data_IF_763304781067
#
_entry.id   IF_763304781067
#
_cell.length_a   1.000
_cell.length_b   1.000
_cell.length_c   1.000
_cell.angle_alpha   90.00
_cell.angle_beta   90.00
_cell.angle_gamma   90.00
#
_symmetry.space_group_name_H-M   'P 1'
#
loop_
_entity.id
_entity.type
_entity.pdbx_description
1 polymer ?
#
# COMPACT_ATOMS: atom_id res chain seq x y z
N UNK A 1 20.06 36.73 -0.63
CA UNK A 1 19.61 35.27 -0.18
C UNK A 1 17.98 35.46 -0.32
N UNK A 2 17.67 34.78 -1.74
CA UNK A 2 16.24 34.55 -2.06
C UNK A 2 16.21 33.43 -1.41
N UNK A 3 14.81 33.96 -0.20
CA UNK A 3 14.28 33.22 0.48
C UNK A 3 13.60 31.84 -0.07
N UNK A 4 14.03 30.92 -0.14
CA UNK A 4 13.00 29.22 -0.81
C UNK A 4 11.73 30.05 -0.43
N UNK A 5 11.05 29.63 -1.54
CA UNK A 5 9.62 29.85 -1.27
C UNK A 5 9.28 28.30 -0.67
N UNK A 6 8.35 28.68 0.84
CA UNK A 6 7.99 27.54 0.93
C UNK A 6 6.87 26.94 0.64
N UNK A 7 6.97 26.17 0.10
CA UNK A 7 6.10 24.98 -0.69
C UNK A 7 5.61 23.98 -0.50
N UNK A 8 4.04 23.93 0.04
CA UNK A 8 3.43 22.90 0.72
C UNK A 8 2.85 22.68 -0.80
N UNK A 9 2.79 21.11 -0.57
CA UNK A 9 2.11 20.12 -1.55
C UNK A 9 0.86 19.13 -1.34
N UNK A 10 -0.31 19.05 -1.69
CA UNK A 10 -1.07 18.33 -0.86
C UNK A 10 -1.14 17.43 -2.91
N UNK A 11 -1.18 15.89 -2.70
CA UNK A 11 -0.35 15.20 -3.39
C UNK A 11 -1.71 14.00 -3.56
N UNK A 12 -2.17 12.87 -4.51
CA UNK A 12 -3.15 11.77 -5.15
C UNK A 12 -2.68 11.51 -5.70
N UNK A 13 -2.41 9.93 -5.67
CA UNK A 13 -2.11 9.09 -6.70
C UNK A 13 -2.95 7.45 -6.79
N UNK A 14 -2.52 6.86 -7.72
CA UNK A 14 -3.36 5.79 -7.88
C UNK A 14 -2.10 4.67 -8.07
N UNK A 15 -2.30 3.44 -8.16
CA UNK A 15 -1.17 2.64 -8.36
C UNK A 15 -1.62 2.36 -10.33
N UNK A 16 -0.63 2.34 -11.43
CA UNK A 16 -0.82 2.23 -13.08
C UNK A 16 -0.40 0.76 -12.67
N UNK A 17 0.03 -0.33 -12.02
CA UNK A 17 1.20 -1.92 -12.00
C UNK A 17 1.35 -2.25 -10.81
N UNK A 18 0.94 -3.00 -10.47
CA UNK A 18 1.47 -3.95 -9.48
C UNK A 18 2.00 -5.27 -9.37
N UNK A 19 3.17 -5.34 -8.82
CA UNK A 19 3.26 -7.08 -9.12
C UNK A 19 2.93 -7.74 -7.17
N UNK A 20 2.23 -9.03 -7.05
CA UNK A 20 2.22 -9.41 -5.40
C UNK A 20 2.84 -10.89 -5.45
N UNK A 21 3.44 -10.96 -4.43
CA UNK A 21 4.38 -12.38 -4.03
C UNK A 21 3.27 -12.87 -2.53
N UNK A 22 2.33 -14.04 -2.50
CA UNK A 22 2.11 -14.65 -1.62
C UNK A 22 3.01 -15.60 -1.00
N UNK A 23 3.27 -15.87 0.37
CA UNK A 23 3.59 -16.62 0.89
C UNK A 23 2.81 -17.24 1.83
N UNK A 24 3.37 -18.39 2.31
CA UNK A 24 1.87 -19.68 3.32
C UNK A 24 3.35 -20.82 3.67
N UNK A 25 3.05 -20.52 4.94
CA UNK A 25 4.21 -21.44 5.38
C UNK A 25 5.63 -21.17 4.50
N UNK A 26 5.97 -22.73 3.60
CA UNK A 26 7.23 -22.90 3.12
C UNK A 26 6.63 -22.84 1.72
N UNK A 27 5.82 -22.35 1.12
CA UNK A 27 5.47 -22.29 0.05
C UNK A 27 5.21 -20.82 -0.85
N UNK A 28 6.09 -20.58 -1.43
CA UNK A 28 6.14 -18.80 -2.14
C UNK A 28 5.06 -19.33 -3.49
N UNK A 29 4.40 -18.44 -3.99
CA UNK A 29 3.77 -18.60 -5.17
C UNK A 29 3.80 -16.84 -5.52
N UNK A 30 4.48 -16.37 -6.96
CA UNK A 30 3.94 -15.16 -7.55
C UNK A 30 3.44 -15.30 -8.44
N UNK A 31 2.14 -14.44 -8.67
CA UNK A 31 1.31 -14.44 -9.59
C UNK A 31 0.52 -13.16 -9.38
N UNK A 32 0.02 -12.33 -10.61
CA UNK A 32 -0.15 -11.10 -10.79
C UNK A 32 -1.41 -10.94 -10.30
N UNK A 33 -1.50 -10.39 -9.06
CA UNK A 33 -2.78 -10.29 -8.40
C UNK A 33 -3.23 -9.13 -8.93
N UNK A 34 -4.36 -9.05 -9.00
CA UNK A 34 -5.35 -7.56 -9.32
C UNK A 34 -4.77 -6.50 -8.39
N UNK A 35 -4.32 -5.29 -7.95
CA UNK A 35 -4.32 -4.44 -7.49
C UNK A 35 -4.76 -3.18 -7.79
N UNK A 36 -5.78 -2.33 -6.59
CA UNK A 36 -6.08 -1.31 -6.94
C UNK A 36 -5.62 -0.35 -5.68
N UNK A 37 -6.13 0.82 -5.51
CA UNK A 37 -5.98 1.70 -4.42
C UNK A 37 -5.65 3.02 -4.54
N UNK A 38 -5.09 4.03 -3.82
CA UNK A 38 -4.80 5.27 -4.03
C UNK A 38 -4.07 6.05 -2.58
N UNK A 39 -3.26 6.72 -2.54
CA UNK A 39 -3.07 7.07 -1.51
C UNK A 39 -2.82 8.80 -1.51
N UNK A 40 -2.93 9.32 -0.71
CA UNK A 40 -3.36 10.74 -0.45
C UNK A 40 -1.62 11.29 0.60
N UNK A 41 -0.88 12.25 0.27
CA UNK A 41 0.12 13.14 1.14
C UNK A 41 0.13 14.51 1.06
N UNK A 42 0.06 15.30 2.27
CA UNK A 42 0.56 16.28 2.36
C UNK A 42 2.19 16.57 2.98
N UNK A 43 2.35 17.34 2.11
CA UNK A 43 3.97 17.58 2.27
C UNK A 43 4.20 19.14 2.88
N UNK A 44 4.27 19.47 3.81
CA UNK A 44 4.71 20.86 4.63
C UNK A 44 6.12 21.67 4.07
N UNK A 45 6.11 22.62 4.20
CA UNK A 45 6.95 23.26 3.54
C UNK A 45 8.86 22.95 4.17
N UNK A 46 8.73 22.35 4.94
CA UNK A 46 9.38 21.82 5.79
C UNK A 46 10.53 20.38 5.25
N UNK A 47 9.58 19.99 3.92
CA UNK A 47 9.60 18.85 3.48
C UNK A 47 9.12 17.52 4.20
N UNK A 48 8.53 17.86 5.14
CA UNK A 48 8.08 16.98 6.36
C UNK A 48 6.73 16.13 5.21
N UNK A 49 6.03 15.09 5.26
CA UNK A 49 4.81 15.05 4.39
C UNK A 49 4.04 13.42 5.45
N UNK A 50 2.69 13.46 5.66
CA UNK A 50 1.65 12.46 5.98
C UNK A 50 1.07 12.58 5.34
N UNK A 51 0.92 10.81 4.83
CA UNK A 51 -0.04 10.60 4.21
C UNK A 51 -1.00 9.15 4.65
N UNK A 52 -2.03 8.72 3.86
CA UNK A 52 -2.88 7.81 4.07
C UNK A 52 -3.15 7.27 2.80
N UNK A 53 -3.55 5.77 2.83
CA UNK A 53 -2.97 4.88 1.34
C UNK A 53 -4.28 3.74 1.83
N UNK A 54 -4.93 3.23 0.30
CA UNK A 54 -5.40 1.85 0.85
C UNK A 54 -5.38 1.34 -0.53
N UNK A 55 -4.70 0.13 -0.10
CA UNK A 55 -4.45 -1.16 -1.02
C UNK A 55 -5.97 -2.30 -1.16
N UNK A 56 -6.35 -2.74 -2.44
CA UNK A 56 -6.91 -4.05 -2.11
C UNK A 56 -6.27 -5.13 -2.99
N UNK A 57 -6.08 -6.02 -2.58
CA UNK A 57 -5.46 -6.85 -4.03
C UNK A 57 -6.37 -7.95 -3.69
N UNK A 58 -6.68 -8.81 -4.80
CA UNK A 58 -7.45 -10.01 -5.21
C UNK A 58 -7.06 -10.87 -6.00
N UNK A 59 -7.07 -11.62 -5.82
CA UNK A 59 -6.90 -13.14 -6.70
C UNK A 59 -7.08 -14.49 -6.43
N UNK A 60 -6.65 -15.31 -7.64
CA UNK A 60 -6.78 -16.54 -7.39
C UNK A 60 -5.58 -17.40 -7.26
N UNK A 61 -4.84 -18.02 -6.70
CA UNK A 61 -3.64 -19.09 -6.26
C UNK A 61 -4.02 -20.65 -5.95
N UNK A 62 -3.57 -21.19 -6.94
CA UNK A 62 -3.67 -23.10 -6.29
C UNK A 62 -5.08 -23.00 -6.05
N UNK A 63 -5.74 -22.34 -6.44
CA UNK A 63 -7.52 -22.99 -6.35
C UNK A 63 -8.43 -22.05 -5.13
N UNK A 64 -7.44 -21.49 -4.58
CA UNK A 64 -7.13 -20.83 -3.48
C UNK A 64 -8.17 -18.87 -3.80
N UNK A 65 -9.27 -18.33 -3.55
CA UNK A 65 -9.49 -16.81 -3.77
C UNK A 65 -8.85 -16.31 -2.33
N UNK A 66 -8.09 -14.89 -2.91
CA UNK A 66 -7.34 -14.34 -1.93
C UNK A 66 -7.85 -12.78 -1.73
N UNK A 67 -8.35 -12.57 -0.95
CA UNK A 67 -8.63 -10.88 -0.70
C UNK A 67 -8.74 -9.97 -0.01
N UNK A 68 -7.26 -9.03 -0.09
CA UNK A 68 -6.93 -8.51 1.13
C UNK A 68 -6.83 -7.32 0.83
N UNK A 69 -7.50 -5.97 2.55
CA UNK A 69 -7.43 -4.96 2.23
C UNK A 69 -6.66 -4.08 3.44
N UNK A 70 -6.27 -2.67 2.74
CA UNK A 70 -5.11 -2.62 3.65
C UNK A 70 -5.26 -0.91 3.67
N UNK A 71 -4.67 -0.78 4.96
CA UNK A 71 -4.79 0.94 5.04
C UNK A 71 -3.28 1.29 6.12
N UNK A 72 -2.93 2.28 5.16
CA UNK A 72 -1.66 2.51 6.12
C UNK A 72 -1.32 3.96 6.37
N UNK A 73 -0.58 4.47 7.40
CA UNK A 73 0.05 6.17 7.70
C UNK A 73 1.31 6.27 7.24
N UNK A 74 1.34 7.16 6.33
CA UNK A 74 2.48 7.33 5.88
C UNK A 74 3.43 8.70 6.31
N UNK A 75 4.89 8.47 6.26
CA UNK A 75 5.45 9.50 7.13
C UNK A 75 6.71 9.64 5.42
N UNK A 76 6.81 10.89 5.50
CA UNK A 76 7.95 11.02 4.07
C UNK A 76 8.73 12.08 4.97
N UNK A 77 9.61 12.34 3.39
CA UNK A 77 10.52 13.56 3.66
C UNK A 77 10.57 13.81 1.90
N UNK A 78 10.20 15.42 1.78
CA UNK A 78 10.55 15.43 0.29
C UNK A 78 11.59 17.11 0.37
N UNK A 79 12.64 16.55 -0.95
CA UNK A 79 13.43 17.86 -1.27
C UNK A 79 13.80 18.06 -2.65
N UNK A 80 14.01 19.15 -3.02
CA UNK A 80 13.69 19.70 -4.21
C UNK A 80 12.20 20.41 -4.54
N UNK A 81 12.18 21.76 -4.96
CA UNK A 81 10.93 22.36 -5.45
C UNK A 81 10.56 22.56 -6.92
N UNK A 82 11.50 22.60 -7.97
CA UNK A 82 11.00 22.38 -9.14
C UNK A 82 10.98 20.94 -9.62
N UNK A 83 12.09 20.09 -9.52
CA UNK A 83 12.03 18.84 -9.68
C UNK A 83 12.03 17.99 -7.87
N UNK A 84 11.41 17.72 -7.45
CA UNK A 84 11.06 16.96 -6.23
C UNK A 84 11.61 15.12 -5.97
N UNK A 85 11.81 15.15 -4.88
CA UNK A 85 12.17 13.39 -4.57
C UNK A 85 11.63 13.21 -3.20
N UNK A 86 10.55 12.55 -3.17
CA UNK A 86 10.01 12.10 -2.09
C UNK A 86 10.69 10.75 -1.49
N UNK A 87 11.29 11.09 -0.13
CA UNK A 87 11.41 9.39 0.66
C UNK A 87 10.26 9.05 1.47
N UNK A 88 9.72 7.89 1.43
CA UNK A 88 8.98 7.68 3.16
C UNK A 88 8.75 5.96 3.42
N UNK A 89 7.94 5.90 4.60
CA UNK A 89 7.60 4.76 5.18
C UNK A 89 6.06 4.76 5.26
N UNK A 90 5.56 3.94 5.30
CA UNK A 90 4.15 3.65 5.64
C UNK A 90 4.13 2.52 6.92
N UNK A 91 3.05 2.45 7.72
CA UNK A 91 3.10 1.43 8.92
C UNK A 91 1.38 1.36 8.30
N UNK A 92 1.45 -0.27 8.70
CA UNK A 92 -0.46 -1.06 8.61
C UNK A 92 -0.90 -0.28 9.52
N UNK A 93 -2.29 0.27 9.30
CA UNK A 93 -2.72 0.62 10.92
C UNK A 93 -4.33 -0.03 10.69
N UNK A 94 -4.88 -0.98 9.41
CA UNK A 94 -5.60 -1.84 9.30
C UNK A 94 -5.43 -2.70 8.43
N UNK A 95 -5.66 -3.73 8.19
CA UNK A 95 -5.79 -4.91 7.46
C UNK A 95 -6.78 -6.17 7.65
N UNK A 96 -6.84 -5.90 6.64
CA UNK A 96 -8.27 -7.79 6.22
C UNK A 96 -7.61 -8.72 5.28
N UNK A 97 -7.44 -9.83 5.33
CA UNK A 97 -7.24 -10.89 4.88
C UNK A 97 -8.65 -11.68 4.72
N UNK A 98 -8.85 -12.14 3.77
CA UNK A 98 -9.76 -13.27 2.88
C UNK A 98 -8.92 -14.24 2.46
N UNK A 99 -9.43 -15.82 2.66
CA UNK A 99 -9.28 -16.62 1.66
C UNK A 99 -10.06 -17.66 1.20
N UNK A 100 -11.14 -18.04 0.46
CA UNK A 100 -11.70 -18.78 0.27
C UNK A 100 -10.55 -20.05 -0.44
N UNK A 101 -11.07 -21.39 0.70
CA UNK A 101 -10.51 -22.48 0.17
C UNK A 101 -11.81 -23.91 0.42
N UNK A 102 -12.31 -23.99 -0.87
CA UNK A 102 -13.13 -24.97 -1.16
C UNK A 102 -14.36 -24.85 -0.55
N UNK A 103 -14.63 -23.15 -1.10
CA UNK A 103 -16.11 -22.93 -0.87
C UNK A 103 -15.90 -22.15 0.41
N UNK A 104 -15.17 -22.79 1.53
CA UNK A 104 -15.14 -22.06 3.00
C UNK A 104 -14.42 -20.56 3.04
N UNK A 105 -14.98 -19.34 3.78
CA UNK A 105 -14.30 -18.30 3.53
C UNK A 105 -13.79 -18.20 5.22
N UNK A 106 -12.24 -17.94 5.13
CA UNK A 106 -11.60 -17.71 6.49
C UNK A 106 -10.99 -16.00 5.94
N UNK A 107 -11.21 -15.44 7.27
CA UNK A 107 -11.37 -13.78 7.28
C UNK A 107 -9.99 -14.03 8.65
N UNK A 108 -9.42 -12.89 8.44
CA UNK A 108 -8.47 -12.16 9.58
C UNK A 108 -8.68 -10.44 9.44
N UNK A 109 -8.37 -10.01 10.61
CA UNK A 109 -8.22 -8.42 11.16
C UNK A 109 -6.43 -8.43 11.82
N UNK A 110 -6.33 -9.83 12.29
CA UNK A 110 -4.90 -9.53 12.74
C UNK A 110 -3.50 -9.89 11.82
N UNK A 111 -3.29 -8.32 11.49
CA UNK A 111 -2.82 -7.58 10.64
C UNK A 111 -1.00 -6.91 11.09
N UNK A 112 -0.25 -6.81 10.56
CA UNK A 112 0.90 -6.22 11.01
C UNK A 112 1.99 -5.73 9.39
N UNK A 113 2.28 -4.79 9.26
CA UNK A 113 2.73 -4.44 8.33
C UNK A 113 3.51 -3.12 7.92
N UNK A 114 4.43 -2.94 7.38
CA UNK A 114 5.07 -1.74 6.67
C UNK A 114 5.26 -1.51 4.96
N UNK A 115 5.25 -0.27 4.77
CA UNK A 115 5.41 0.30 3.58
C UNK A 115 6.99 1.21 3.52
N UNK A 116 7.71 0.75 1.71
CA UNK A 116 8.69 1.68 2.00
C UNK A 116 8.33 2.57 0.47
N UNK A 117 8.66 3.81 0.09
CA UNK A 117 7.81 4.45 -1.14
C UNK A 117 9.10 5.14 -1.35
N UNK A 118 8.96 5.82 -2.90
CA UNK A 118 10.05 6.67 -3.36
C UNK A 118 8.85 7.37 -4.41
N UNK A 119 8.61 8.88 -4.72
CA UNK A 119 8.01 9.58 -5.85
C UNK A 119 8.81 10.16 -6.17
N UNK A 120 9.11 10.46 -7.37
CA UNK A 120 9.56 11.48 -7.98
C UNK A 120 8.95 12.54 -9.06
N UNK A 121 8.67 14.44 -8.89
CA UNK A 121 8.02 14.94 -9.50
C UNK A 121 8.57 16.46 -9.68
N UNK A 122 7.63 16.21 -11.32
CA UNK A 122 7.98 16.98 -12.06
C UNK A 122 7.08 18.50 -12.07
N UNK A 123 7.25 20.05 -11.79
CA UNK A 123 6.06 20.46 -12.28
C UNK A 123 5.14 20.82 -13.33
N UNK A 124 4.24 20.91 -13.30
CA UNK A 124 3.29 20.85 -13.80
C UNK A 124 1.62 21.47 -13.75
N UNK A 125 2.11 22.53 -14.65
CA UNK A 125 0.16 23.61 -14.98
C UNK A 125 -0.03 24.31 -13.69
N UNK A 126 1.20 24.68 -12.59
CA UNK A 126 0.61 25.33 -11.48
C UNK A 126 0.85 24.11 -10.05
N UNK A 127 1.06 22.76 -10.60
CA UNK A 127 0.98 21.88 -9.42
C UNK A 127 2.30 20.95 -9.85
N UNK A 128 1.85 19.51 -10.03
CA UNK A 128 3.25 18.92 -10.10
C UNK A 128 2.87 17.38 -9.98
N UNK A 129 3.40 16.73 -11.46
CA UNK A 129 3.31 15.30 -11.61
C UNK A 129 4.00 14.54 -11.41
N UNK A 130 3.62 13.77 -10.49
CA UNK A 130 4.88 12.57 -9.93
C UNK A 130 4.70 11.04 -10.90
N UNK A 131 5.93 10.70 -10.34
CA UNK A 131 6.18 8.84 -10.56
C UNK A 131 6.46 8.14 -9.37
N UNK A 132 5.56 7.34 -8.67
CA UNK A 132 6.06 6.55 -7.58
C UNK A 132 6.41 5.23 -7.74
N UNK A 133 7.31 4.76 -6.46
CA UNK A 133 7.47 3.29 -6.43
C UNK A 133 6.92 2.78 -4.81
N UNK A 134 6.38 1.98 -4.52
CA UNK A 134 5.57 1.48 -3.41
C UNK A 134 5.64 -0.29 -2.97
N UNK A 135 6.42 -0.24 -2.16
CA UNK A 135 6.88 -1.62 -1.80
C UNK A 135 5.74 -1.68 -0.32
N UNK A 136 4.85 -3.09 -0.35
CA UNK A 136 4.08 -3.81 0.81
C UNK A 136 4.44 -4.34 1.36
N UNK A 137 5.32 -4.64 2.62
CA UNK A 137 5.56 -6.03 3.44
C UNK A 137 4.17 -6.50 4.26
N UNK A 138 3.35 -7.11 4.06
CA UNK A 138 2.20 -7.38 5.52
C UNK A 138 1.99 -8.93 5.51
N UNK A 139 2.11 -9.19 6.47
CA UNK A 139 1.63 -10.46 7.64
C UNK A 139 0.56 -10.42 8.38
N UNK A 140 -0.42 -11.41 7.67
CA UNK A 140 -1.80 -12.06 8.05
C UNK A 140 -1.96 -12.93 8.99
N UNK A 141 -2.15 -12.86 10.09
CA UNK A 141 -2.60 -14.58 10.86
C UNK A 141 -3.68 -14.76 11.57
N UNK A 142 -4.02 -15.97 12.15
CA UNK A 142 -5.43 -16.23 12.48
C UNK A 142 -6.49 -16.23 11.69
N UNK A 143 -6.56 -16.86 10.54
CA UNK A 143 -7.64 -16.58 10.06
C UNK A 143 -8.92 -17.83 10.52
N UNK A 144 -10.10 -17.32 10.41
CA UNK A 144 -11.20 -17.87 11.14
C UNK A 144 -12.04 -17.96 10.36
N UNK A 145 -12.59 -18.95 10.44
CA UNK A 145 -14.28 -19.83 9.79
C UNK A 145 -15.61 -19.68 11.19
N UNK A 146 -16.21 -19.82 10.65
CA UNK A 146 -17.15 -20.94 11.29
C UNK A 146 -18.02 -21.53 10.57
N UNK A 147 -17.45 -23.09 10.80
CA UNK A 147 -18.11 -24.62 10.57
C UNK A 147 -19.53 -24.79 11.25
N UNK A 148 -19.96 -25.44 11.26
CA UNK A 148 -21.40 -25.44 12.44
C UNK A 148 -21.62 -24.91 13.12
N UNK A 149 -21.40 -23.17 13.21
CA UNK A 149 -21.21 -22.19 14.40
C UNK A 149 -20.17 -22.45 15.26
N UNK A 150 -19.32 -23.39 15.22
CA UNK A 150 -17.89 -23.26 16.00
C UNK A 150 -16.86 -22.17 15.08
N UNK A 151 -15.95 -22.12 15.89
CA UNK A 151 -14.93 -20.99 15.20
C UNK A 151 -14.01 -22.20 14.79
N UNK A 152 -13.15 -21.88 13.65
CA UNK A 152 -12.15 -23.14 12.82
C UNK A 152 -10.91 -21.81 12.32
N UNK A 153 -10.10 -22.16 13.23
CA UNK A 153 -9.00 -21.24 13.15
C UNK A 153 -7.98 -21.85 12.03
N UNK A 154 -7.11 -21.06 11.67
CA UNK A 154 -5.94 -21.80 10.43
C UNK A 154 -4.85 -21.00 11.17
N UNK A 155 -4.56 -21.81 11.73
CA UNK A 155 -2.85 -21.34 12.19
C UNK A 155 -2.08 -20.56 11.37
N UNK A 156 -2.01 -20.84 9.80
CA UNK A 156 -0.91 -20.70 8.94
C UNK A 156 -1.02 -19.09 8.87
N UNK A 157 -0.12 -18.27 8.56
CA UNK A 157 0.18 -16.89 8.36
C UNK A 157 0.43 -17.27 6.76
N UNK A 158 0.16 -15.99 6.65
CA UNK A 158 -0.13 -15.21 4.76
C UNK A 158 0.81 -14.06 4.75
N UNK A 159 2.11 -14.11 4.50
CA UNK A 159 3.05 -12.86 4.00
C UNK A 159 2.67 -12.36 2.79
N UNK A 160 2.02 -11.19 2.29
CA UNK A 160 2.44 -10.50 1.27
C UNK A 160 2.97 -9.72 0.80
N UNK A 161 3.99 -9.92 0.05
CA UNK A 161 4.59 -8.66 -0.63
C UNK A 161 4.39 -7.76 -1.78
N UNK A 162 4.00 -6.96 -1.74
CA UNK A 162 3.36 -6.15 -3.44
C UNK A 162 4.02 -4.95 -3.58
N UNK A 163 4.50 -5.13 -5.02
CA UNK A 163 5.31 -3.79 -5.51
C UNK A 163 4.55 -2.99 -6.18
N UNK A 164 4.71 -1.38 -6.51
CA UNK A 164 3.57 -0.80 -7.09
C UNK A 164 3.78 0.13 -7.75
N UNK A 165 3.57 0.29 -8.73
CA UNK A 165 4.36 2.16 -9.56
C UNK A 165 2.96 3.02 -9.63
N UNK A 166 3.12 4.07 -9.10
CA UNK A 166 2.16 4.95 -9.14
C UNK A 166 2.05 5.93 -10.12
N UNK A 167 1.35 6.33 -10.28
CA UNK A 167 1.23 7.86 -10.80
C UNK A 167 0.68 8.94 -10.53
N UNK A 168 0.57 9.97 -9.87
CA UNK A 168 -0.27 11.13 -9.39
C UNK A 168 -0.24 12.53 -9.69
N UNK A 169 -0.72 13.39 -9.19
CA UNK A 169 -0.81 14.42 -9.41
C UNK A 169 -0.81 15.37 -7.81
N UNK A 170 -0.13 16.51 -7.69
CA UNK A 170 -0.11 17.18 -6.27
C UNK A 170 -0.24 18.55 -6.88
N UNK A 171 -1.17 19.43 -6.18
CA UNK A 171 -1.55 20.67 -5.62
C UNK A 171 -0.09 21.61 -5.38
N UNK A 172 0.54 22.48 -5.45
CA UNK A 172 1.33 23.13 -4.93
C UNK A 172 0.87 24.72 -4.75
N UNK A 173 1.31 25.10 -3.23
CA UNK A 173 0.77 26.76 -2.35
C UNK A 173 1.68 27.24 -1.43
#
# INVERSE_FOLDING_TARGET
HAGAEEIWRLRYSVPTSAESEITRGSSKASEKLNTSGHSGNMVFANGIGFGYSTVRTNGSLGGIDYKFKNHSLDLSSTIGNELSLTLGAGRLVYGRGEQSISGTSYVTESSSGEALFMNFGIPFFGGELFLGYRQNNIEYKNFQSRISGQPVILEDSIKLLSSQVNIGFGFLF
#
